data_IF_651527598059
#
_entry.id   IF_651527598059
#
_cell.length_a   1.000
_cell.length_b   1.000
_cell.length_c   1.000
_cell.angle_alpha   90.00
_cell.angle_beta   90.00
_cell.angle_gamma   90.00
#
_symmetry.space_group_name_H-M   'P 1'
#
loop_
_entity.id
_entity.type
_entity.pdbx_description
1 polymer ?
#
# COMPACT_ATOMS: atom_id res chain seq x y z
N UNK A 1 9.79 -11.45 19.13
CA UNK A 1 10.11 -10.56 18.48
C UNK A 1 10.84 -11.04 17.21
N UNK A 2 12.69 -11.10 17.58
CA UNK A 2 13.12 -11.72 16.39
C UNK A 2 12.98 -13.00 16.10
N UNK A 3 12.34 -14.36 16.78
CA UNK A 3 12.18 -15.47 16.37
C UNK A 3 11.21 -15.35 15.43
N UNK A 4 10.15 -13.89 15.47
CA UNK A 4 8.78 -14.47 14.39
C UNK A 4 8.93 -13.91 12.98
N UNK A 5 9.92 -12.55 13.45
CA UNK A 5 10.59 -12.16 12.16
C UNK A 5 11.55 -12.99 11.05
N UNK A 6 12.12 -13.88 12.16
CA UNK A 6 12.99 -14.90 11.13
C UNK A 6 11.86 -16.17 10.58
N UNK A 7 11.02 -16.44 11.50
CA UNK A 7 10.05 -17.50 10.95
C UNK A 7 9.15 -16.91 9.40
N UNK A 8 8.66 -15.60 9.32
CA UNK A 8 8.58 -14.78 8.44
C UNK A 8 9.22 -14.77 7.14
N UNK A 9 10.59 -14.97 7.68
CA UNK A 9 11.10 -14.80 6.44
C UNK A 9 12.00 -16.15 5.54
N UNK A 10 11.85 -17.24 6.55
CA UNK A 10 11.83 -18.81 6.51
C UNK A 10 9.85 -18.91 5.64
N UNK A 11 9.67 -18.85 6.24
CA UNK A 11 7.90 -18.94 5.41
C UNK A 11 8.26 -17.80 3.82
N UNK A 12 8.67 -16.98 3.15
CA UNK A 12 9.05 -16.26 2.69
C UNK A 12 9.38 -17.12 1.34
N UNK A 13 11.19 -17.58 2.20
CA UNK A 13 11.86 -18.29 1.41
C UNK A 13 11.25 -19.56 0.78
N UNK A 14 10.66 -20.34 1.79
CA UNK A 14 9.82 -21.79 1.29
C UNK A 14 8.78 -21.36 0.68
N UNK A 15 7.82 -20.13 0.39
CA UNK A 15 7.00 -20.03 -0.70
C UNK A 15 7.38 -20.95 -1.73
N UNK A 16 6.54 -20.76 -3.23
CA UNK A 16 6.82 -21.10 -4.51
C UNK A 16 7.22 -19.72 -5.14
N UNK A 17 7.53 -18.53 -4.44
CA UNK A 17 8.32 -17.53 -4.98
C UNK A 17 9.49 -17.42 -5.38
N UNK A 18 10.09 -17.25 -6.62
CA UNK A 18 11.17 -17.50 -7.33
C UNK A 18 12.13 -16.32 -6.59
N UNK A 19 13.64 -16.66 -6.60
CA UNK A 19 14.06 -15.79 -6.22
C UNK A 19 14.39 -14.68 -6.82
N UNK A 20 14.04 -14.72 -8.41
CA UNK A 20 14.04 -13.40 -9.20
C UNK A 20 12.73 -12.65 -8.71
N UNK A 21 12.08 -13.18 -8.49
CA UNK A 21 10.68 -12.28 -8.14
C UNK A 21 11.20 -11.61 -6.97
N UNK A 22 11.43 -12.15 -5.83
CA UNK A 22 11.76 -11.52 -4.56
C UNK A 22 12.90 -10.67 -4.43
N UNK A 23 13.68 -10.82 -5.41
CA UNK A 23 15.19 -9.83 -5.50
C UNK A 23 14.33 -8.43 -6.15
N UNK A 24 13.41 -9.20 -7.82
CA UNK A 24 12.66 -7.82 -8.19
C UNK A 24 12.01 -6.91 -7.01
N UNK A 25 11.44 -7.51 -6.37
CA UNK A 25 10.07 -7.07 -5.81
C UNK A 25 10.86 -5.80 -4.26
N UNK A 26 11.75 -6.48 -3.55
CA UNK A 26 12.16 -6.14 -2.56
C UNK A 26 13.64 -5.04 -2.90
N UNK A 27 14.05 -4.99 -4.73
CA UNK A 27 15.12 -4.47 -4.60
C UNK A 27 16.67 -5.10 -3.93
N UNK A 28 16.39 -6.33 -3.59
CA UNK A 28 17.73 -6.73 -3.11
C UNK A 28 18.41 -8.04 -4.23
N UNK A 29 19.38 -8.39 -4.30
CA UNK A 29 20.19 -8.52 -5.25
C UNK A 29 20.07 -10.24 -5.06
N UNK A 30 20.00 -10.98 -6.56
CA UNK A 30 19.47 -12.27 -6.38
C UNK A 30 20.79 -13.37 -5.32
N UNK A 31 21.84 -12.91 -5.58
CA UNK A 31 23.11 -13.88 -4.82
C UNK A 31 22.75 -13.32 -3.36
N UNK A 32 21.72 -12.19 -2.76
CA UNK A 32 21.78 -11.98 -1.27
C UNK A 32 20.64 -12.85 -1.09
N UNK A 33 19.39 -13.33 -2.10
CA UNK A 33 18.60 -14.10 -1.79
C UNK A 33 18.86 -15.52 -1.74
N UNK A 34 19.90 -16.02 -2.53
CA UNK A 34 20.00 -17.17 -2.66
C UNK A 34 21.13 -17.57 -2.17
N UNK A 35 21.89 -16.61 -1.19
CA UNK A 35 22.80 -16.96 -0.41
C UNK A 35 21.85 -17.83 1.30
N UNK A 36 20.89 -16.89 1.47
CA UNK A 36 19.63 -16.65 2.65
C UNK A 36 19.24 -18.18 2.36
N UNK A 37 18.58 -18.06 1.39
CA UNK A 37 17.87 -19.88 1.20
C UNK A 37 18.58 -20.83 0.77
N UNK A 38 19.40 -21.17 0.36
CA UNK A 38 20.19 -21.98 0.31
C UNK A 38 20.62 -22.67 1.93
N UNK A 39 20.86 -21.50 2.89
CA UNK A 39 21.54 -21.71 4.21
C UNK A 39 22.93 -21.34 3.96
N UNK A 40 23.73 -20.90 2.99
CA UNK A 40 24.65 -20.68 2.98
C UNK A 40 25.12 -19.57 4.23
N UNK A 41 24.08 -18.84 4.30
CA UNK A 41 24.38 -17.84 5.34
C UNK A 41 22.83 -17.97 6.46
N UNK A 42 23.18 -18.10 7.82
CA UNK A 42 21.85 -18.34 8.47
C UNK A 42 21.22 -16.82 9.08
N UNK A 43 19.83 -17.07 8.86
CA UNK A 43 19.31 -16.33 9.01
C UNK A 43 19.29 -15.35 9.94
N UNK A 44 19.88 -15.61 11.12
CA UNK A 44 19.93 -15.23 12.73
C UNK A 44 21.25 -14.41 12.12
N UNK A 45 22.26 -14.19 11.35
CA UNK A 45 23.23 -13.46 11.21
C UNK A 45 22.45 -12.29 9.99
N UNK A 46 21.47 -12.03 9.63
CA UNK A 46 21.26 -11.48 8.47
C UNK A 46 21.72 -10.06 8.83
N UNK A 47 21.46 -8.85 8.33
CA UNK A 47 21.72 -7.65 8.30
C UNK A 47 20.12 -7.57 8.57
N UNK A 48 19.99 -6.43 9.61
CA UNK A 48 18.87 -5.75 9.50
C UNK A 48 18.05 -5.04 8.62
N UNK A 49 18.73 -4.25 7.66
CA UNK A 49 18.43 -3.96 6.46
C UNK A 49 17.89 -5.29 5.49
N UNK A 50 18.23 -6.09 5.27
CA UNK A 50 17.92 -6.69 4.15
C UNK A 50 16.77 -7.93 5.01
N UNK A 51 16.72 -8.14 6.45
CA UNK A 51 15.56 -8.74 7.21
C UNK A 51 14.23 -7.25 7.11
N UNK A 52 14.76 -6.21 6.68
CA UNK A 52 13.44 -5.46 7.21
C UNK A 52 13.14 -5.42 5.46
N UNK A 53 13.38 -6.05 4.68
CA UNK A 53 12.93 -5.31 3.43
C UNK A 53 12.12 -6.80 3.06
N UNK A 54 12.64 -7.78 3.52
CA UNK A 54 11.97 -9.02 3.14
C UNK A 54 10.60 -9.56 4.19
N UNK A 55 11.11 -9.00 5.62
CA UNK A 55 9.47 -8.52 6.15
C UNK A 55 8.82 -8.33 5.69
N UNK A 56 8.89 -6.77 5.33
CA UNK A 56 8.15 -5.66 4.23
C UNK A 56 7.17 -6.30 3.36
N UNK A 57 7.90 -6.92 2.53
CA UNK A 57 7.55 -7.90 1.24
C UNK A 57 7.04 -9.15 1.80
N UNK A 58 7.27 -9.85 2.40
CA UNK A 58 5.86 -10.75 3.05
C UNK A 58 4.82 -10.51 3.59
N UNK A 59 4.60 -9.22 4.32
CA UNK A 59 3.47 -8.57 5.00
C UNK A 59 2.68 -7.69 3.54
N UNK A 60 3.56 -7.18 2.30
CA UNK A 60 2.88 -6.82 1.41
C UNK A 60 2.27 -8.34 0.68
N UNK A 61 2.69 -8.87 0.49
CA UNK A 61 1.90 -10.21 0.36
C UNK A 61 0.44 -10.75 0.81
N UNK A 62 0.76 -10.20 2.10
CA UNK A 62 -0.51 -10.86 2.83
C UNK A 62 -1.90 -9.70 3.16
N UNK A 63 -1.04 -8.75 2.22
CA UNK A 63 -2.58 -7.44 2.86
C UNK A 63 -3.50 -7.81 2.09
N UNK A 64 -4.20 -7.31 2.87
CA UNK A 64 -5.52 -7.38 1.94
C UNK A 64 -6.26 -6.14 1.23
N UNK A 65 -7.01 -6.09 0.32
CA UNK A 65 -7.14 -4.92 -0.48
C UNK A 65 -7.57 -4.09 0.14
N UNK A 66 -8.34 -4.02 1.28
CA UNK A 66 -8.88 -2.76 2.25
C UNK A 66 -7.63 -2.81 3.13
N UNK A 67 -6.77 -3.41 3.48
CA UNK A 67 -5.61 -2.96 4.27
C UNK A 67 -4.90 -1.94 3.06
N UNK A 68 -4.42 -1.78 2.01
CA UNK A 68 -3.86 -1.32 1.14
C UNK A 68 -4.52 0.02 1.27
N UNK A 69 -5.93 -0.04 0.74
CA UNK A 69 -6.28 0.78 0.70
C UNK A 69 -6.18 1.88 2.07
N UNK A 70 -6.88 1.30 2.87
CA UNK A 70 -6.36 2.03 4.40
C UNK A 70 -5.01 2.85 4.75
N UNK A 71 -3.84 1.85 4.22
CA UNK A 71 -2.73 3.07 3.80
C UNK A 71 -2.80 3.80 2.92
N UNK A 72 -3.63 4.38 2.26
CA UNK A 72 -3.68 5.17 1.04
C UNK A 72 -4.30 6.12 2.17
N UNK A 73 -6.11 5.95 2.57
CA UNK A 73 -6.79 6.61 3.14
C UNK A 73 -6.22 6.99 4.27
N UNK A 74 -5.66 6.64 4.97
CA UNK A 74 -5.26 7.03 6.47
C UNK A 74 -4.07 8.70 6.33
N UNK A 75 -3.42 8.79 5.05
CA UNK A 75 -2.59 10.01 4.55
C UNK A 75 -3.47 10.99 3.91
N UNK A 76 -4.75 10.72 4.11
CA UNK A 76 -5.38 11.61 3.25
C UNK A 76 -6.30 12.44 4.24
N UNK A 77 -5.60 14.41 4.40
CA UNK A 77 -5.77 15.00 4.36
C UNK A 77 -6.88 16.05 3.66
N UNK A 78 -8.38 16.52 3.84
CA UNK A 78 -9.48 17.26 3.64
C UNK A 78 -9.05 18.41 4.38
N UNK A 79 -9.06 19.34 3.24
CA UNK A 79 -9.54 21.02 3.64
C UNK A 79 -10.48 21.11 4.17
N UNK A 80 -10.78 22.56 4.88
CA UNK A 80 -12.36 22.41 5.19
C UNK A 80 -13.19 22.84 3.91
N UNK A 81 -14.27 22.32 3.90
CA UNK A 81 -15.04 22.20 2.79
C UNK A 81 -14.72 21.34 1.78
N UNK A 82 -14.06 20.84 1.22
CA UNK A 82 -13.03 19.33 0.57
C UNK A 82 -14.44 18.15 0.52
N UNK A 83 -14.32 17.92 -0.32
CA UNK A 83 -15.78 16.35 -0.50
C UNK A 83 -14.54 15.37 -1.14
N UNK A 84 -14.72 14.16 -0.74
CA UNK A 84 -14.14 12.73 -2.05
C UNK A 84 -15.01 12.07 -2.42
N UNK A 85 -15.54 12.42 -3.56
CA UNK A 85 -16.02 11.27 -4.18
C UNK A 85 -15.37 10.21 -4.79
N UNK A 86 -16.34 8.55 -4.85
CA UNK A 86 -15.76 7.84 -5.04
C UNK A 86 -16.94 6.88 -6.04
N UNK A 87 -16.03 6.41 -7.42
CA UNK A 87 -16.86 5.76 -7.74
C UNK A 87 -16.19 4.12 -8.88
N UNK A 88 -17.02 2.95 -9.09
CA UNK A 88 -15.75 2.09 -10.04
C UNK A 88 -16.29 2.60 -11.20
N UNK A 89 -15.25 2.13 -12.08
CA UNK A 89 -14.47 2.16 -13.67
C UNK A 89 -15.98 1.68 -14.65
N UNK A 90 -16.73 0.82 -13.79
CA UNK A 90 -17.77 0.36 -14.52
C UNK A 90 -18.87 1.32 -14.42
N UNK A 91 -19.06 2.10 -13.29
CA UNK A 91 -20.30 2.93 -12.90
C UNK A 91 -19.95 4.14 -12.77
N UNK A 92 -19.29 4.69 -13.59
CA UNK A 92 -19.10 6.29 -13.26
C UNK A 92 -20.22 7.32 -12.52
N UNK A 93 -21.07 6.85 -12.70
CA UNK A 93 -22.66 7.65 -12.40
C UNK A 93 -23.43 7.20 -11.12
N UNK A 94 -22.49 6.00 -10.60
CA UNK A 94 -23.02 5.29 -8.95
C UNK A 94 -22.17 5.63 -8.23
N UNK A 95 -21.82 6.68 -7.91
CA UNK A 95 -21.47 7.60 -7.08
C UNK A 95 -21.17 7.90 -5.53
N UNK A 96 -20.67 8.19 -4.70
CA UNK A 96 -20.61 7.80 -3.26
C UNK A 96 -19.70 9.87 -3.04
N UNK A 97 -20.49 10.48 -2.48
CA UNK A 97 -19.76 11.78 -1.85
C UNK A 97 -19.64 11.60 -0.61
N UNK A 98 -18.07 11.96 -0.12
CA UNK A 98 -18.06 12.23 1.51
C UNK A 98 -17.67 13.48 1.64
N UNK A 99 -17.84 13.97 2.99
CA UNK A 99 -17.78 15.15 3.49
C UNK A 99 -16.27 14.67 4.87
N UNK A 100 -15.83 13.79 4.62
CA UNK A 100 -14.87 13.47 5.75
C UNK A 100 -14.30 12.45 5.47
N UNK A 101 -12.48 11.91 6.07
CA UNK A 101 -11.76 10.94 5.83
C UNK A 101 -12.97 9.95 6.78
N UNK A 102 -13.64 10.09 7.95
CA UNK A 102 -14.24 9.13 9.00
C UNK A 102 -15.30 8.37 8.10
N UNK A 103 -16.01 9.17 7.66
CA UNK A 103 -17.21 8.93 6.51
C UNK A 103 -16.52 8.17 5.53
N UNK A 104 -15.78 8.45 4.13
CA UNK A 104 -14.85 7.99 3.56
C UNK A 104 -14.78 6.24 4.37
N UNK A 105 -13.83 5.79 5.13
CA UNK A 105 -13.53 4.81 5.85
C UNK A 105 -14.82 4.12 6.66
N UNK A 106 -16.15 4.66 6.71
CA UNK A 106 -17.24 3.88 7.00
C UNK A 106 -17.95 3.54 5.61
N UNK A 107 -17.81 4.05 4.64
CA UNK A 107 -18.50 3.34 3.35
C UNK A 107 -17.47 2.14 3.23
N UNK A 108 -16.03 2.66 2.98
CA UNK A 108 -14.80 1.72 2.37
C UNK A 108 -14.88 0.43 2.98
N UNK A 109 -15.19 0.83 4.79
CA UNK A 109 -15.11 -0.82 5.75
C UNK A 109 -16.25 -1.52 5.28
N UNK A 110 -17.44 -1.82 4.77
CA UNK A 110 -18.17 -2.01 4.20
C UNK A 110 -18.55 -3.12 2.81
N UNK A 111 -17.45 -2.67 1.81
CA UNK A 111 -17.44 -3.41 0.77
C UNK A 111 -16.44 -4.45 1.05
N UNK A 112 -16.79 -5.33 -0.65
CA UNK A 112 -16.29 -6.94 -0.45
C UNK A 112 -14.52 -6.64 -0.94
N UNK A 113 -14.13 -7.29 -0.75
CA UNK A 113 -12.59 -7.18 -1.61
C UNK A 113 -12.17 -7.02 -2.65
N UNK A 114 -13.17 -7.25 -3.62
CA UNK A 114 -12.75 -7.59 -5.00
C UNK A 114 -13.17 -6.05 -5.61
N UNK A 115 -13.66 -5.24 -5.06
CA UNK A 115 -14.40 -4.10 -5.32
C UNK A 115 -13.29 -3.01 -5.34
N UNK A 116 -12.04 -3.15 -4.79
CA UNK A 116 -10.94 -2.03 -4.44
C UNK A 116 -10.44 -1.60 -5.36
N UNK A 117 -10.13 -2.82 -5.82
CA UNK A 117 -8.90 -2.35 -7.20
C UNK A 117 -9.54 -1.23 -8.61
N UNK A 118 -10.83 -1.06 -8.52
CA UNK A 118 -11.65 -0.45 -9.61
C UNK A 118 -11.90 0.63 -9.13
N UNK A 119 -11.43 1.44 -7.39
CA UNK A 119 -12.48 2.33 -7.01
C UNK A 119 -11.23 3.82 -7.27
N UNK A 120 -12.20 4.52 -8.33
CA UNK A 120 -11.85 5.77 -8.50
C UNK A 120 -12.02 6.85 -7.37
N UNK A 121 -10.89 7.80 -6.52
CA UNK A 121 -11.41 8.83 -5.65
C UNK A 121 -11.08 10.17 -6.06
N UNK A 122 -11.97 10.97 -6.45
CA UNK A 122 -11.68 12.26 -6.72
C UNK A 122 -12.17 13.50 -5.30
N UNK A 123 -10.96 13.91 -4.88
CA UNK A 123 -10.84 14.91 -4.02
C UNK A 123 -11.40 16.25 -4.47
N UNK A 124 -12.12 17.21 -4.64
CA UNK A 124 -12.79 18.41 -4.72
C UNK A 124 -12.50 19.67 -3.61
N UNK A 125 -11.58 20.30 -3.57
CA UNK A 125 -11.34 21.06 -2.61
C UNK A 125 -12.06 22.33 -2.78
N UNK A 126 -13.53 22.44 -3.30
CA UNK A 126 -14.35 22.99 -3.00
C UNK A 126 -14.36 24.08 -3.98
N UNK A 127 -14.62 25.60 -4.10
CA UNK A 127 -14.45 26.07 -4.78
C UNK A 127 -13.23 26.68 -6.13
N UNK A 128 -12.06 25.68 -5.25
CA UNK A 128 -10.71 25.74 -6.22
C UNK A 128 -10.41 24.46 -7.09
N UNK A 129 -11.30 24.33 -8.29
CA UNK A 129 -11.22 23.27 -8.89
C UNK A 129 -9.68 22.88 -9.44
N UNK A 130 -8.71 23.89 -9.40
CA UNK A 130 -7.59 23.34 -9.71
C UNK A 130 -7.03 22.69 -8.71
N UNK A 131 -7.10 22.68 -8.00
CA UNK A 131 -6.77 21.92 -6.95
C UNK A 131 -7.02 20.65 -6.56
N UNK A 132 -8.25 20.20 -7.72
CA UNK A 132 -8.79 18.44 -7.32
C UNK A 132 -7.62 17.84 -7.92
N UNK A 133 -7.92 16.37 -7.39
CA UNK A 133 -6.88 15.52 -7.59
C UNK A 133 -7.22 14.04 -7.89
N UNK A 134 -7.05 12.68 -8.09
CA UNK A 134 -7.51 11.72 -7.45
C UNK A 134 -6.29 10.83 -7.07
N UNK A 135 -7.05 10.00 -6.67
CA UNK A 135 -5.68 8.89 -5.79
C UNK A 135 -6.65 7.54 -6.06
N UNK A 136 -5.58 6.51 -5.77
CA UNK A 136 -5.67 5.20 -6.34
C UNK A 136 -5.69 4.05 -4.79
N UNK A 137 -5.95 3.07 -4.96
CA UNK A 137 -5.50 1.92 -4.05
C UNK A 137 -4.13 1.44 -4.59
N UNK A 138 -4.17 1.88 -5.42
CA UNK A 138 -2.26 0.98 -6.43
C UNK A 138 -1.50 1.82 -5.88
N UNK A 139 -1.66 3.19 -5.41
CA UNK A 139 -0.81 4.61 -4.99
C UNK A 139 0.49 3.73 -3.37
N UNK A 140 -0.82 2.82 -3.10
CA UNK A 140 -0.21 2.08 -1.40
C UNK A 140 0.94 1.84 -1.33
N UNK A 141 1.55 1.31 -2.50
CA UNK A 141 2.80 1.18 -2.13
C UNK A 141 4.24 2.53 -2.26
N UNK A 142 3.56 3.17 -3.07
CA UNK A 142 4.55 4.90 -2.82
C UNK A 142 3.96 5.02 -1.61
N UNK A 143 2.95 5.05 -0.96
CA UNK A 143 2.97 5.86 0.55
C UNK A 143 3.56 5.24 1.91
N UNK A 144 3.28 3.81 1.57
CA UNK A 144 4.95 2.78 2.23
C UNK A 144 6.18 3.43 1.76
N UNK A 145 6.33 3.48 1.11
CA UNK A 145 7.80 4.16 0.68
C UNK A 145 8.23 5.42 0.65
N UNK A 146 7.02 5.82 1.36
CA UNK A 146 6.94 7.78 1.72
C UNK A 146 7.55 8.49 0.71
N UNK A 147 6.72 8.30 -1.09
CA UNK A 147 6.92 9.01 -2.07
C UNK A 147 6.44 10.67 -1.29
N UNK A 148 7.31 11.62 -2.32
CA UNK A 148 7.43 12.69 -1.28
C UNK A 148 6.08 13.52 -2.39
N UNK A 149 6.38 12.79 -3.52
CA UNK A 149 4.82 13.79 -4.73
C UNK A 149 3.18 13.07 -4.17
N UNK A 150 3.67 11.67 -4.37
CA UNK A 150 2.31 11.05 -3.57
C UNK A 150 1.80 11.52 -2.52
N UNK A 151 2.56 11.64 -1.54
CA UNK A 151 2.43 12.23 -0.39
C UNK A 151 1.62 13.91 -0.21
N UNK A 152 2.66 14.30 -1.04
CA UNK A 152 1.99 15.97 -1.11
C UNK A 152 0.52 15.92 -1.48
N UNK A 153 0.14 15.17 -2.82
CA UNK A 153 -1.15 15.39 -2.95
C UNK A 153 -1.90 14.72 -1.99
N UNK A 154 -1.76 13.58 -1.21
CA UNK A 154 -2.46 13.62 -0.26
C UNK A 154 -2.75 14.16 0.56
N UNK A 155 -1.54 14.98 1.40
CA UNK A 155 -1.74 15.63 2.42
C UNK A 155 -2.44 17.60 1.81
N UNK A 156 -2.30 17.31 0.25
CA UNK A 156 -2.61 18.84 -0.12
C UNK A 156 -1.76 19.80 0.57
N UNK A 157 -0.13 19.21 -0.13
CA UNK A 157 0.50 20.46 0.70
C UNK A 157 1.73 20.86 -0.84
N UNK A 158 0.85 20.20 -1.78
CA UNK A 158 1.44 20.91 -3.36
C UNK A 158 1.00 22.74 -3.95
#
# INVERSE_FOLDING_TARGET
MIDQAIKQIEELFNSDLTDYRISKDTGLTLSVIQNYRSGKYELENMSFKVAKKLIRYAEELKMRNYDKMMVVVNELVLEDGATVTYWTEDKPNDCTCCYSVEELKAHLGNMEEDDYEKLIFQVDNGDDCDKSYQFYMSEYKAVLDRDEITLSFLHNTR
#
